data_IF_456456606739
#
_entry.id   IF_456456606739
#
_cell.length_a   1.000
_cell.length_b   1.000
_cell.length_c   1.000
_cell.angle_alpha   90.00
_cell.angle_beta   90.00
_cell.angle_gamma   90.00
#
_symmetry.space_group_name_H-M   'P 1'
#
loop_
_entity.id
_entity.type
_entity.pdbx_description
1 polymer ?
#
# COMPACT_ATOMS: atom_id res chain seq x y z
N UNK A 1 47.37 18.75 15.85
CA UNK A 1 45.85 19.00 16.72
C UNK A 1 44.52 19.40 15.67
N UNK A 2 44.82 20.81 15.52
CA UNK A 2 43.14 21.78 15.35
C UNK A 2 43.42 21.28 13.68
N UNK A 3 43.85 20.79 13.11
CA UNK A 3 43.47 20.31 11.27
C UNK A 3 42.92 19.23 11.52
N UNK A 4 42.97 18.03 12.69
CA UNK A 4 42.50 16.52 12.56
C UNK A 4 40.98 16.57 13.26
N UNK A 5 41.02 17.43 14.00
CA UNK A 5 39.61 17.70 14.76
C UNK A 5 38.60 18.48 13.80
N UNK A 6 39.17 19.36 12.82
CA UNK A 6 38.23 20.44 11.69
C UNK A 6 37.65 18.95 10.44
N UNK A 7 38.70 18.30 9.98
CA UNK A 7 38.60 17.09 9.56
C UNK A 7 37.53 15.86 10.34
N UNK A 8 37.66 15.74 11.05
CA UNK A 8 36.55 14.46 11.92
C UNK A 8 35.10 15.05 11.72
N UNK A 9 35.00 16.79 12.49
CA UNK A 9 34.02 17.40 12.53
C UNK A 9 33.21 17.14 11.13
N UNK A 10 33.20 17.54 9.96
CA UNK A 10 33.08 17.54 8.64
C UNK A 10 33.05 16.59 7.65
N UNK A 11 33.21 15.27 8.45
CA UNK A 11 33.18 14.06 8.13
C UNK A 11 32.10 13.43 8.65
N UNK A 12 31.48 13.77 10.00
CA UNK A 12 30.76 13.27 10.24
C UNK A 12 29.00 14.03 10.59
N UNK A 13 29.52 15.03 10.04
CA UNK A 13 28.16 16.45 9.64
C UNK A 13 28.10 15.62 8.39
N UNK A 14 29.18 15.23 7.21
CA UNK A 14 28.70 14.65 5.71
C UNK A 14 27.88 13.28 6.12
N UNK A 15 28.54 12.49 7.18
CA UNK A 15 27.63 11.39 7.35
C UNK A 15 26.22 11.62 8.19
N UNK A 16 26.16 12.26 8.84
CA UNK A 16 24.69 13.07 9.52
C UNK A 16 23.64 13.34 8.19
N UNK A 17 24.35 14.16 6.62
CA UNK A 17 23.50 14.34 5.77
C UNK A 17 22.95 13.68 5.07
N UNK A 18 23.89 12.65 4.82
CA UNK A 18 24.26 11.17 3.67
C UNK A 18 22.96 10.04 4.42
N UNK A 19 22.90 10.49 6.07
CA UNK A 19 21.80 9.55 6.59
C UNK A 19 20.50 10.04 6.76
N UNK A 20 20.26 11.36 6.50
CA UNK A 20 19.32 12.18 6.24
C UNK A 20 18.18 11.79 5.12
N UNK A 21 19.36 11.97 3.90
CA UNK A 21 18.80 11.52 2.88
C UNK A 21 18.49 10.29 2.40
N UNK A 22 19.27 9.49 2.92
CA UNK A 22 19.27 8.05 2.81
C UNK A 22 17.55 7.58 3.75
N UNK A 23 17.45 7.92 4.99
CA UNK A 23 16.41 7.72 5.32
C UNK A 23 14.97 8.77 4.63
N UNK A 24 15.33 9.83 3.91
CA UNK A 24 13.90 10.52 2.97
C UNK A 24 13.58 9.80 1.95
N UNK A 25 14.34 9.08 1.30
CA UNK A 25 14.08 7.81 0.24
C UNK A 25 13.69 6.61 0.32
N UNK A 26 13.66 6.48 1.60
CA UNK A 26 12.73 5.16 1.68
C UNK A 26 11.85 5.45 1.98
N UNK A 27 10.60 5.67 1.01
CA UNK A 27 9.48 5.90 1.01
C UNK A 27 8.90 4.59 -0.02
N UNK A 28 9.02 3.40 1.12
CA UNK A 28 7.74 2.69 0.38
C UNK A 28 6.24 2.52 -0.58
N UNK A 29 6.72 2.23 -1.83
CA UNK A 29 6.17 2.92 -2.81
C UNK A 29 4.72 1.82 -2.21
N UNK A 30 5.14 0.23 -2.13
CA UNK A 30 3.71 -0.51 -1.64
C UNK A 30 3.32 -0.24 -0.50
N UNK A 31 3.28 0.75 0.46
CA UNK A 31 2.07 1.79 0.73
C UNK A 31 1.38 2.93 0.37
N UNK A 32 1.75 3.37 -0.71
CA UNK A 32 1.18 4.73 -1.23
C UNK A 32 -0.19 4.08 -1.52
N UNK A 33 -1.22 4.15 -1.01
CA UNK A 33 -2.77 3.18 -1.31
C UNK A 33 -3.07 5.00 -2.64
N UNK A 34 -2.58 6.10 -2.20
CA UNK A 34 -3.24 6.78 -3.09
C UNK A 34 -3.15 6.89 -4.44
N UNK A 35 -1.46 6.48 -5.04
CA UNK A 35 -1.07 6.08 -6.07
C UNK A 35 -1.41 5.29 -6.69
N UNK A 36 -1.91 4.30 -5.65
CA UNK A 36 -2.00 3.01 -6.46
C UNK A 36 -3.48 2.99 -6.99
N UNK A 37 -4.85 3.44 -6.33
CA UNK A 37 -5.77 3.45 -6.32
C UNK A 37 -5.93 4.45 -7.83
N UNK A 38 -5.40 5.46 -7.79
CA UNK A 38 -5.26 5.85 -9.19
C UNK A 38 -4.72 4.98 -10.17
N UNK A 39 -3.66 4.13 -10.22
CA UNK A 39 -3.59 3.59 -11.47
C UNK A 39 -4.19 2.17 -11.36
N UNK A 40 -4.93 1.83 -10.09
CA UNK A 40 -5.78 0.93 -10.23
C UNK A 40 -7.56 1.28 -10.90
N UNK A 41 -7.96 2.41 -10.98
CA UNK A 41 -8.84 3.38 -11.32
C UNK A 41 -8.98 3.38 -12.92
N UNK A 42 -7.91 3.82 -12.99
CA UNK A 42 -7.25 3.96 -14.93
C UNK A 42 -7.27 2.08 -15.64
N UNK A 43 -6.85 1.46 -14.43
CA UNK A 43 -6.57 0.27 -15.18
C UNK A 43 -8.31 -0.14 -15.48
N UNK A 44 -8.98 -0.51 -14.85
CA UNK A 44 -10.06 -0.50 -14.73
C UNK A 44 -11.04 0.14 -15.57
N UNK A 45 -10.77 1.53 -15.68
CA UNK A 45 -12.26 2.25 -16.94
C UNK A 45 -11.00 1.68 -18.52
N UNK A 46 -9.81 1.13 -18.38
CA UNK A 46 -8.82 1.25 -20.02
C UNK A 46 -9.59 -0.61 -19.95
N UNK A 47 -9.89 -1.35 -18.99
CA UNK A 47 -10.64 -2.70 -19.34
C UNK A 47 -11.85 -2.71 -19.47
N UNK A 48 -12.88 -1.40 -19.49
CA UNK A 48 -14.13 -1.44 -20.15
C UNK A 48 -15.26 -2.04 -18.45
N UNK A 49 -14.13 -1.47 -17.55
CA UNK A 49 -15.31 -1.86 -16.10
C UNK A 49 -16.76 -1.35 -15.90
N UNK A 50 -16.57 -0.27 -17.09
CA UNK A 50 -18.46 -0.06 -16.94
C UNK A 50 -19.58 -1.01 -17.77
N UNK A 51 -18.62 -2.14 -18.80
CA UNK A 51 -19.42 -2.70 -19.07
C UNK A 51 -19.46 -4.06 -18.57
N UNK A 52 -18.02 -4.44 -18.24
CA UNK A 52 -17.76 -6.18 -17.20
C UNK A 52 -16.50 -5.66 -16.31
N UNK A 53 -17.23 -5.44 -15.45
CA UNK A 53 -16.60 -4.90 -13.94
C UNK A 53 -15.85 -6.10 -13.77
N UNK A 54 -16.62 -7.31 -14.10
CA UNK A 54 -15.99 -8.28 -13.44
C UNK A 54 -14.37 -9.01 -13.94
N UNK A 55 -14.61 -8.89 -15.49
CA UNK A 55 -13.56 -9.22 -16.51
C UNK A 55 -12.36 -7.86 -16.09
N UNK A 56 -12.87 -6.84 -15.90
CA UNK A 56 -11.75 -5.57 -15.88
C UNK A 56 -11.23 -5.50 -14.86
N UNK A 57 -11.81 -6.19 -13.19
CA UNK A 57 -11.10 -5.77 -11.67
C UNK A 57 -10.47 -7.93 -12.09
N UNK A 58 -10.69 -8.77 -12.65
CA UNK A 58 -9.91 -9.80 -12.87
C UNK A 58 -8.52 -9.39 -13.53
N UNK A 59 -8.91 -9.02 -14.36
CA UNK A 59 -7.27 -8.35 -15.34
C UNK A 59 -6.33 -7.19 -14.22
N UNK A 60 -7.26 -6.18 -13.49
CA UNK A 60 -6.77 -5.81 -12.26
C UNK A 60 -5.78 -5.93 -11.57
N UNK A 61 -6.47 -6.72 -10.38
CA UNK A 61 -5.96 -7.89 -9.59
C UNK A 61 -5.03 -8.19 -9.62
N UNK A 62 -4.96 -9.05 -11.06
CA UNK A 62 -3.99 -9.88 -11.57
C UNK A 62 -2.48 -8.80 -11.83
N UNK A 63 -3.14 -8.32 -12.26
CA UNK A 63 -1.79 -6.64 -12.59
C UNK A 63 -1.44 -6.11 -11.12
N UNK A 64 -1.99 -6.01 -9.73
CA UNK A 64 -1.82 -5.31 -8.43
C UNK A 64 -1.35 -6.66 -8.19
N UNK A 65 -1.62 -7.74 -7.74
CA UNK A 65 -1.13 -8.93 -7.07
C UNK A 65 0.35 -9.43 -7.88
N UNK A 66 0.85 -8.90 -8.80
CA UNK A 66 1.97 -9.36 -9.31
C UNK A 66 3.01 -8.16 -8.79
N UNK A 67 2.35 -6.77 -8.52
CA UNK A 67 3.55 -5.66 -8.48
C UNK A 67 3.41 -5.27 -6.86
N UNK A 68 2.13 -5.66 -6.13
CA UNK A 68 2.17 -5.14 -4.72
C UNK A 68 2.20 -6.49 -3.67
N UNK A 69 2.97 -6.27 -2.88
CA UNK A 69 3.34 -7.32 -1.51
C UNK A 69 1.98 -7.74 -0.67
N UNK A 70 0.63 -6.43 -0.43
CA UNK A 70 -0.06 -6.31 0.67
C UNK A 70 -1.41 -7.08 -0.45
N UNK A 71 -1.78 -6.81 -1.75
CA UNK A 71 -2.33 -7.22 -2.74
C UNK A 71 -2.21 -8.72 -2.92
N UNK A 72 -0.45 -9.50 -2.68
CA UNK A 72 -0.45 -10.60 -3.05
C UNK A 72 -1.07 -11.23 -1.59
N UNK A 73 -1.07 -10.66 -0.66
CA UNK A 73 -0.90 -11.37 0.54
C UNK A 73 -2.62 -11.77 0.72
N UNK A 74 -3.53 -10.54 0.78
CA UNK A 74 -4.45 -10.68 0.87
C UNK A 74 -5.15 -11.71 -0.19
N UNK A 75 -4.89 -11.67 -1.33
CA UNK A 75 -5.29 -12.65 -2.16
C UNK A 75 -4.80 -14.57 -2.10
N UNK A 76 -3.68 -14.41 -1.61
CA UNK A 76 -3.13 -15.51 -0.66
C UNK A 76 -4.20 -15.96 0.46
N UNK A 77 -4.78 -14.98 1.33
CA UNK A 77 -5.57 -15.35 2.14
C UNK A 77 -7.09 -15.53 2.28
N UNK A 78 -7.34 -14.88 0.70
CA UNK A 78 -8.78 -14.90 0.32
C UNK A 78 -9.27 -16.19 -0.39
N UNK A 79 -7.71 -16.59 -0.75
CA UNK A 79 -7.66 -17.82 -1.80
C UNK A 79 -7.82 -19.23 -0.62
N UNK A 80 -7.03 -19.20 0.19
CA UNK A 80 -6.18 -20.64 0.83
C UNK A 80 -7.18 -20.61 2.28
N UNK A 81 -7.29 -19.20 2.85
CA UNK A 81 -7.53 -19.36 4.15
C UNK A 81 -6.55 -18.99 4.91
N UNK A 82 -7.04 -18.42 6.30
CA UNK A 82 -5.86 -19.01 7.56
C UNK A 82 -4.22 -18.43 6.95
N UNK A 83 -3.75 -17.33 5.77
CA UNK A 83 -2.61 -16.73 5.56
C UNK A 83 -2.36 -15.71 6.95
N UNK A 84 -3.48 -14.59 6.84
CA UNK A 84 -3.26 -14.12 7.80
C UNK A 84 -2.65 -14.46 9.25
N UNK A 85 -3.25 -15.74 9.50
CA UNK A 85 -2.91 -16.06 11.03
C UNK A 85 -1.75 -16.17 11.34
N UNK A 86 -1.20 -16.87 10.10
CA UNK A 86 0.59 -17.09 10.36
C UNK A 86 1.70 -15.99 10.21
N UNK A 87 1.16 -14.76 10.07
CA UNK A 87 1.43 -13.81 9.88
C UNK A 87 1.85 -12.84 11.25
N UNK A 88 2.96 -12.33 11.49
CA UNK A 88 3.45 -11.51 12.84
C UNK A 88 2.52 -10.21 12.85
N UNK A 89 2.23 -10.07 13.98
CA UNK A 89 0.72 -8.89 14.39
C UNK A 89 1.10 -7.81 13.19
N UNK A 90 2.78 -7.18 13.47
CA UNK A 90 2.31 -6.16 12.78
C UNK A 90 2.47 -5.98 11.28
N UNK A 91 2.83 -7.28 10.87
CA UNK A 91 2.59 -7.95 9.16
C UNK A 91 1.01 -7.61 8.90
N UNK A 92 0.28 -8.34 9.77
CA UNK A 92 -1.37 -8.28 9.66
C UNK A 92 -1.94 -7.06 9.79
N UNK A 93 -1.67 -6.05 10.69
CA UNK A 93 -2.07 -4.87 10.76
C UNK A 93 -1.83 -3.52 10.03
N UNK A 94 -0.42 -3.82 9.45
CA UNK A 94 -0.35 -3.03 7.91
C UNK A 94 -0.95 -3.81 6.68
N UNK A 95 -1.11 -4.98 6.41
CA UNK A 95 -1.95 -5.45 5.11
C UNK A 95 -3.33 -4.38 5.43
N UNK A 96 -3.90 -5.24 6.82
CA UNK A 96 -5.07 -4.67 6.83
C UNK A 96 -5.29 -3.46 6.29
N UNK A 97 -4.95 -2.55 7.33
CA UNK A 97 -4.81 -0.99 6.97
C UNK A 97 -4.45 -0.59 5.45
N UNK A 98 -3.13 -1.39 4.73
CA UNK A 98 -3.56 -1.24 3.43
C UNK A 98 -4.74 -1.20 2.55
N UNK A 99 -5.00 -2.45 3.04
CA UNK A 99 -6.13 -3.36 2.25
C UNK A 99 -7.72 -2.20 2.39
N UNK A 100 -7.76 -1.90 3.39
CA UNK A 100 -9.11 -0.97 3.76
C UNK A 100 -8.80 0.57 3.19
N UNK A 101 -7.50 1.70 3.61
CA UNK A 101 -6.88 2.45 3.10
C UNK A 101 -7.03 2.25 1.28
N UNK A 102 -6.86 1.10 0.96
CA UNK A 102 -7.08 1.15 -0.47
C UNK A 102 -8.17 1.28 -1.37
N UNK A 103 -8.63 0.63 -0.46
CA UNK A 103 -10.60 0.23 -1.08
C UNK A 103 -11.33 1.56 -0.99
N UNK A 104 -10.84 2.23 -0.06
CA UNK A 104 -11.59 3.39 0.24
C UNK A 104 -11.81 4.73 -0.73
N UNK A 105 -9.76 4.57 -0.97
CA UNK A 105 -9.64 5.43 -2.08
C UNK A 105 -9.94 4.79 -3.91
N UNK A 106 -10.09 3.65 -3.35
CA UNK A 106 -10.85 3.34 -5.01
C UNK A 106 -12.38 3.83 -5.46
N UNK A 107 -12.40 3.40 -3.89
CA UNK A 107 -14.16 3.52 -4.09
C UNK A 107 -14.44 5.46 -4.12
N UNK A 108 -13.32 5.99 -3.88
CA UNK A 108 -13.83 7.61 -3.61
C UNK A 108 -13.41 8.10 -5.03
N UNK A 109 -12.39 7.04 -5.73
CA UNK A 109 -11.96 7.66 -7.09
C UNK A 109 -13.20 7.08 -7.86
N UNK A 110 -13.27 5.59 -8.30
CA UNK A 110 -13.86 4.65 -9.05
C UNK A 110 -15.27 5.53 -9.53
N UNK A 111 -15.67 5.50 -10.13
CA UNK A 111 -17.37 5.53 -10.45
C UNK A 111 -18.70 4.35 -9.81
N UNK A 112 -17.60 3.22 -10.71
CA UNK A 112 -18.54 1.68 -10.76
C UNK A 112 -17.87 1.01 -9.51
N UNK A 113 -17.44 1.48 -8.23
CA UNK A 113 -17.02 0.23 -7.38
C UNK A 113 -17.86 0.66 -6.37
N UNK A 114 -17.85 -0.33 -5.67
CA UNK A 114 -18.79 -0.18 -4.48
C UNK A 114 -18.85 1.36 -3.50
N UNK A 115 -20.13 1.40 -2.52
CA UNK A 115 -19.73 2.67 -1.75
C UNK A 115 -18.81 2.65 -0.85
N UNK A 116 -17.74 3.57 -0.36
CA UNK A 116 -17.01 3.41 0.51
C UNK A 116 -17.43 3.95 1.65
N UNK A 117 -18.49 4.42 2.31
CA UNK A 117 -18.84 4.19 3.70
C UNK A 117 -19.13 2.89 4.36
N UNK A 118 -19.62 2.08 3.49
CA UNK A 118 -19.62 0.85 3.68
C UNK A 118 -18.12 0.07 4.29
N UNK A 119 -17.39 0.33 3.42
CA UNK A 119 -16.14 -0.14 3.77
C UNK A 119 -15.16 0.62 4.91
N UNK A 120 -15.45 1.57 4.95
CA UNK A 120 -15.05 2.41 6.51
C UNK A 120 -15.83 1.70 7.92
N UNK A 121 -17.15 1.21 7.33
CA UNK A 121 -17.99 0.75 8.66
C UNK A 121 -17.73 -0.58 9.35
N UNK A 122 -17.34 -1.24 7.92
CA UNK A 122 -16.37 -2.62 7.98
C UNK A 122 -15.31 -2.63 8.56
N UNK A 123 -14.40 -1.30 8.73
CA UNK A 123 -13.37 -1.10 8.88
C UNK A 123 -13.24 -1.17 10.58
N UNK A 124 -13.94 -0.18 10.69
CA UNK A 124 -14.30 0.57 12.13
C UNK A 124 -14.56 -0.73 13.15
N UNK A 125 -15.63 -1.40 12.11
CA UNK A 125 -16.02 -2.94 13.28
C UNK A 125 -15.35 -3.66 13.64
N UNK A 126 -14.11 -3.66 12.73
CA UNK A 126 -12.91 -4.89 12.83
C UNK A 126 -11.81 -4.23 13.69
N UNK A 127 -11.59 -3.06 14.60
CA UNK A 127 -11.14 -1.73 15.08
C UNK A 127 -11.56 -2.13 16.57
N UNK A 128 -12.90 -2.82 16.81
CA UNK A 128 -13.79 -2.77 18.35
C UNK A 128 -13.15 -3.45 18.77
N UNK A 129 -12.85 -3.60 20.17
CA UNK A 129 -12.25 -4.52 20.93
C UNK A 129 -12.95 -5.70 21.75
#
# INVERSE_FOLDING_TARGET
MNKMINFMKEFTEAILVCLVILLAGCKDRSLDTDGLADEYCECMEKNGARQDYYNARVICDSKFILKNRFFKINYIDALYGRYMVTLEKETKDSVIKFNYDFFIKVSERCPYVYKADSIREAYRERLRP
#
